data_IF_536310045787
#
_entry.id   IF_536310045787
#
_cell.length_a   1.000
_cell.length_b   1.000
_cell.length_c   1.000
_cell.angle_alpha   90.00
_cell.angle_beta   90.00
_cell.angle_gamma   90.00
#
_symmetry.space_group_name_H-M   'P 1'
#
loop_
_entity.id
_entity.type
_entity.pdbx_description
1 polymer ?
#
# COMPACT_ATOMS: atom_id res chain seq x y z
N UNK A 1 -31.26 13.86 32.15
CA UNK A 1 -30.96 14.16 30.58
C UNK A 1 -29.57 13.35 30.45
N UNK A 2 -30.33 12.50 29.29
CA UNK A 2 -29.21 11.48 28.97
C UNK A 2 -28.10 12.24 27.73
N UNK A 3 -26.69 12.42 27.75
CA UNK A 3 -26.11 12.75 27.22
C UNK A 3 -25.45 11.20 26.29
N UNK A 4 -26.03 11.42 25.26
CA UNK A 4 -25.58 10.42 23.92
C UNK A 4 -24.44 10.85 23.56
N UNK A 5 -23.50 10.06 24.41
CA UNK A 5 -22.26 10.38 23.89
C UNK A 5 -22.24 9.92 22.53
N UNK A 6 -22.39 10.42 21.16
CA UNK A 6 -22.37 9.90 20.14
C UNK A 6 -20.72 9.47 19.89
N UNK A 7 -20.20 8.67 19.96
CA UNK A 7 -19.13 8.27 19.16
C UNK A 7 -19.37 8.53 17.66
N UNK A 8 -18.76 9.61 17.85
CA UNK A 8 -18.21 10.42 16.54
C UNK A 8 -17.12 9.37 16.06
N UNK A 9 -17.36 8.00 15.64
CA UNK A 9 -16.12 7.74 14.78
C UNK A 9 -15.74 8.43 14.25
N UNK A 10 -14.63 9.08 14.65
CA UNK A 10 -13.69 10.43 13.52
C UNK A 10 -13.34 9.23 11.92
N UNK A 11 -14.43 9.53 11.48
CA UNK A 11 -14.05 9.00 10.21
C UNK A 11 -12.94 9.55 9.54
N UNK A 12 -12.24 10.56 10.24
CA UNK A 12 -10.43 10.59 10.04
C UNK A 12 -9.37 9.74 10.13
N UNK A 13 -8.52 10.18 9.42
CA UNK A 13 -7.03 9.07 8.97
C UNK A 13 -6.91 10.12 11.02
N UNK A 14 -5.73 9.27 11.38
CA UNK A 14 -5.26 9.69 12.97
C UNK A 14 -3.44 10.32 12.13
N UNK A 15 -3.30 10.64 12.64
CA UNK A 15 -1.61 12.00 12.57
C UNK A 15 -0.98 10.78 11.48
N UNK A 16 -0.21 9.52 12.00
CA UNK A 16 0.21 9.11 10.92
C UNK A 16 -0.16 8.64 9.89
N UNK A 17 -1.65 7.86 9.66
CA UNK A 17 -2.23 7.83 8.48
C UNK A 17 -2.31 8.78 7.57
N UNK A 18 -2.83 9.97 8.21
CA UNK A 18 -2.20 11.24 6.92
C UNK A 18 -1.16 11.27 6.66
N UNK A 19 0.14 11.34 7.40
CA UNK A 19 1.66 11.44 6.94
C UNK A 19 1.69 10.35 5.44
N UNK A 20 1.04 9.28 6.08
CA UNK A 20 1.19 7.95 5.55
C UNK A 20 0.20 8.52 3.91
N UNK A 21 -0.64 8.88 3.73
CA UNK A 21 -1.60 9.94 2.78
C UNK A 21 -0.60 10.36 2.12
N UNK A 22 -0.26 11.38 2.81
CA UNK A 22 0.70 12.42 1.70
C UNK A 22 1.90 11.58 1.37
N UNK A 23 2.55 10.86 1.98
CA UNK A 23 3.84 9.66 1.17
C UNK A 23 3.17 9.15 -0.01
N UNK A 24 1.70 7.87 -0.06
CA UNK A 24 1.16 7.69 -0.82
C UNK A 24 0.92 9.45 -2.43
N UNK A 25 0.36 10.29 -2.14
CA UNK A 25 0.21 11.18 -2.92
C UNK A 25 1.44 11.59 -3.53
N UNK A 26 2.67 11.54 -2.82
CA UNK A 26 4.28 11.89 -2.96
C UNK A 26 4.59 10.91 -4.03
N UNK A 27 4.56 9.36 -3.77
CA UNK A 27 5.68 8.42 -4.28
C UNK A 27 4.91 7.56 -5.16
N UNK A 28 3.55 7.11 -5.01
CA UNK A 28 3.00 6.30 -5.21
C UNK A 28 1.81 6.66 -6.32
N UNK A 29 0.97 7.50 -6.37
CA UNK A 29 -0.38 7.97 -6.54
C UNK A 29 -0.20 8.68 -8.26
N UNK A 30 1.00 8.45 -9.06
CA UNK A 30 1.44 8.67 -10.27
C UNK A 30 1.20 7.52 -11.14
N UNK A 31 1.07 5.86 -10.07
CA UNK A 31 1.63 4.73 -10.85
C UNK A 31 -0.32 4.12 -10.14
N UNK A 32 -0.14 4.50 -8.91
CA UNK A 32 -1.53 3.43 -8.24
C UNK A 32 -2.96 4.30 -8.23
N UNK A 33 -3.91 3.72 -8.26
CA UNK A 33 -4.82 4.25 -7.73
C UNK A 33 -5.24 3.78 -6.05
N UNK A 34 -6.12 4.33 -4.93
CA UNK A 34 -6.65 3.71 -4.22
C UNK A 34 -8.10 3.02 -4.24
N UNK A 35 -8.91 3.32 -5.13
CA UNK A 35 -10.11 2.72 -5.61
C UNK A 35 -10.21 1.64 -6.06
N UNK A 36 -11.08 0.80 -5.39
CA UNK A 36 -11.64 -0.78 -5.96
C UNK A 36 -12.07 -0.97 -7.81
N UNK A 37 -10.57 -1.90 -8.25
CA UNK A 37 -11.29 -1.99 -9.56
C UNK A 37 -10.15 -1.14 -10.49
N UNK A 38 -9.65 0.24 -10.23
CA UNK A 38 -9.17 0.67 -11.23
C UNK A 38 -7.60 0.66 -11.02
N UNK A 39 -7.42 0.23 -11.86
CA UNK A 39 -5.87 0.22 -12.17
C UNK A 39 -5.56 1.55 -13.38
N UNK A 40 -3.84 1.73 -12.82
CA UNK A 40 -2.96 2.64 -13.48
C UNK A 40 -1.74 1.98 -14.08
N UNK A 41 -0.64 2.46 -14.19
CA UNK A 41 0.68 1.72 -14.71
C UNK A 41 0.85 0.61 -13.12
N UNK A 42 0.07 0.43 -12.09
CA UNK A 42 0.42 -0.41 -11.37
C UNK A 42 -1.42 -0.71 -10.75
N UNK A 43 -1.21 -1.62 -9.99
CA UNK A 43 -2.57 -2.26 -9.93
C UNK A 43 -3.42 -0.93 -8.64
N UNK A 44 -4.76 -1.21 -8.62
CA UNK A 44 -5.33 -0.73 -7.49
C UNK A 44 -4.99 -1.29 -6.68
N UNK A 45 -4.40 -0.30 -5.06
CA UNK A 45 -3.53 -0.68 -3.96
C UNK A 45 -5.25 -0.45 -3.11
N UNK A 46 -6.31 -0.82 -3.21
CA UNK A 46 -7.20 -0.74 -2.65
C UNK A 46 -7.71 -2.37 -1.82
N UNK A 47 -7.52 -2.68 -0.39
CA UNK A 47 -7.71 -4.09 0.01
C UNK A 47 -6.39 -5.11 -0.21
N UNK A 48 -5.04 -4.29 -0.83
CA UNK A 48 -4.27 -5.30 -1.33
C UNK A 48 -3.18 -6.30 0.04
N UNK A 49 -3.47 -5.32 1.49
CA UNK A 49 -3.08 -5.94 2.32
C UNK A 49 -3.22 -7.19 2.83
N UNK A 50 -2.18 -7.81 3.45
CA UNK A 50 -2.45 -9.44 3.41
C UNK A 50 -3.36 -10.21 3.02
N UNK A 51 -3.28 -9.82 1.38
CA UNK A 51 -3.35 -10.23 0.43
C UNK A 51 -2.02 -11.07 -0.59
N UNK A 52 -2.34 -12.16 -1.01
CA UNK A 52 -1.23 -12.56 -2.13
C UNK A 52 -1.07 -11.84 -3.33
N UNK A 53 0.85 -11.24 -3.26
CA UNK A 53 1.11 -10.60 -4.20
C UNK A 53 0.33 -11.26 -5.48
N UNK A 54 0.51 -10.26 -6.45
CA UNK A 54 0.16 -10.94 -8.24
C UNK A 54 -1.72 -11.36 -7.90
N UNK A 55 -2.69 -11.03 -6.95
CA UNK A 55 -3.96 -11.52 -6.90
C UNK A 55 -4.69 -10.77 -7.45
N UNK A 56 -4.61 -9.23 -8.14
CA UNK A 56 -5.69 -8.66 -9.05
C UNK A 56 -5.80 -9.56 -10.94
N UNK A 57 -7.36 -9.76 -10.55
CA UNK A 57 -7.64 -10.51 -11.94
C UNK A 57 -7.15 -9.30 -13.40
N UNK A 58 -6.40 -10.16 -14.33
CA UNK A 58 -6.04 -9.02 -15.60
C UNK A 58 -5.28 -8.27 -15.32
N UNK A 59 -4.17 -8.18 -14.31
CA UNK A 59 -3.59 -6.98 -14.22
C UNK A 59 -2.35 -7.64 -14.66
N UNK A 60 -1.28 -7.18 -15.39
CA UNK A 60 0.20 -7.75 -16.01
C UNK A 60 1.12 -7.76 -14.99
N UNK A 61 1.38 -8.67 -14.25
CA UNK A 61 2.04 -8.82 -13.05
C UNK A 61 3.38 -9.20 -13.90
N UNK A 62 4.23 -8.68 -13.18
CA UNK A 62 6.13 -9.86 -13.63
C UNK A 62 6.24 -10.85 -12.95
N UNK A 63 7.14 -11.73 -14.06
CA UNK A 63 7.14 -13.26 -13.84
C UNK A 63 7.79 -13.06 -12.26
N UNK A 64 8.75 -12.38 -11.93
CA UNK A 64 9.41 -12.36 -10.58
C UNK A 64 8.20 -12.23 -9.33
N UNK A 65 6.86 -11.10 -9.66
CA UNK A 65 6.16 -11.33 -8.56
C UNK A 65 5.43 -12.12 -8.92
N UNK A 66 4.60 -12.72 -9.93
CA UNK A 66 4.29 -13.99 -9.38
C UNK A 66 4.57 -14.88 -8.93
N UNK A 67 5.88 -15.60 -9.54
CA UNK A 67 6.71 -15.99 -8.85
C UNK A 67 7.18 -16.41 -7.45
N UNK A 68 7.22 -15.35 -6.80
CA UNK A 68 7.77 -14.95 -5.54
C UNK A 68 6.79 -14.75 -4.37
N UNK A 69 5.76 -15.59 -4.86
CA UNK A 69 4.27 -16.01 -3.55
C UNK A 69 4.72 -15.30 -2.43
N UNK A 70 4.97 -13.97 -2.17
CA UNK A 70 4.81 -13.43 -1.51
C UNK A 70 3.54 -12.99 -0.80
N UNK A 71 3.34 -12.35 0.45
CA UNK A 71 2.33 -12.00 0.95
C UNK A 71 2.18 -10.19 1.12
N UNK A 72 1.40 -9.70 1.24
CA UNK A 72 1.79 -8.51 1.64
C UNK A 72 1.14 -7.62 3.14
N UNK A 73 1.88 -8.85 4.00
CA UNK A 73 1.73 -8.48 5.56
C UNK A 73 3.04 -6.85 5.13
N UNK A 74 2.83 -6.73 7.01
CA UNK A 74 3.37 -5.23 7.33
C UNK A 74 5.06 -5.83 7.22
N UNK A 75 5.56 -7.08 7.44
CA UNK A 75 7.40 -6.92 7.11
C UNK A 75 7.61 -7.46 4.97
N UNK A 76 6.57 -7.94 4.90
CA UNK A 76 6.93 -8.04 3.23
C UNK A 76 6.54 -6.52 2.75
N UNK A 77 5.29 -5.59 3.39
CA UNK A 77 6.01 -4.25 2.94
C UNK A 77 6.57 -3.18 3.27
N UNK A 78 7.18 -3.73 4.03
CA UNK A 78 8.04 -2.85 4.95
C UNK A 78 9.89 -3.03 4.08
N UNK A 79 9.63 -4.00 3.44
CA UNK A 79 10.93 -5.36 2.80
C UNK A 79 10.76 -4.37 1.52
N UNK A 80 9.90 -4.53 0.77
CA UNK A 80 9.50 -4.32 -0.46
C UNK A 80 9.17 -2.56 -0.81
N UNK A 81 8.68 -1.66 -0.04
CA UNK A 81 9.04 -0.09 0.02
C UNK A 81 10.34 0.10 0.22
N UNK A 82 11.40 -0.87 0.93
CA UNK A 82 12.42 -0.05 1.36
C UNK A 82 13.09 -0.33 -0.08
N UNK A 83 13.27 -0.91 -0.80
CA UNK A 83 13.81 -2.00 -2.30
C UNK A 83 12.91 -2.76 -3.15
N UNK A 84 12.17 -2.36 -4.03
CA UNK A 84 11.16 -3.41 -4.72
C UNK A 84 12.52 -4.14 -5.42
N UNK A 85 13.38 -3.74 -6.14
CA UNK A 85 14.29 -4.93 -6.82
C UNK A 85 14.97 -5.43 -6.19
N UNK A 86 15.11 -5.43 -4.72
CA UNK A 86 16.23 -6.54 -4.11
C UNK A 86 15.11 -7.66 -3.65
N UNK A 87 13.75 -7.40 -3.42
CA UNK A 87 13.15 -8.27 -2.73
C UNK A 87 12.34 -9.06 -3.95
N UNK A 88 12.05 -8.10 -5.32
CA UNK A 88 11.31 -9.27 -6.16
C UNK A 88 12.37 -8.69 -7.69
N UNK A 89 12.94 -9.56 -7.84
CA UNK A 89 14.05 -9.47 -8.90
C UNK A 89 12.90 -9.47 -10.32
N UNK A 90 13.60 -8.17 -11.19
CA UNK A 90 12.71 -8.41 -12.39
C UNK A 90 11.40 -7.85 -12.09
N UNK A 91 10.97 -6.86 -11.02
CA UNK A 91 9.65 -6.25 -10.90
C UNK A 91 9.63 -5.11 -11.65
N UNK A 92 8.42 -4.95 -12.15
CA UNK A 92 7.89 -3.77 -13.28
C UNK A 92 7.88 -2.22 -12.42
N UNK A 93 7.95 -2.55 -10.92
CA UNK A 93 7.87 -1.37 -10.50
C UNK A 93 8.88 -0.35 -9.88
N UNK A 94 9.26 0.72 -11.42
CA UNK A 94 10.38 1.38 -11.26
C UNK A 94 10.23 2.81 -9.92
N UNK A 95 10.67 2.26 -8.65
CA UNK A 95 10.70 3.01 -7.80
C UNK A 95 12.06 2.54 -7.04
N UNK A 96 12.77 3.80 -6.55
CA UNK A 96 14.05 3.64 -5.71
C UNK A 96 13.44 2.62 -4.58
N UNK A 97 12.92 3.27 -3.68
CA UNK A 97 12.19 2.67 -2.29
C UNK A 97 12.44 3.92 -1.29
N UNK A 98 11.70 3.64 -0.31
CA UNK A 98 11.83 4.58 0.97
C UNK A 98 12.97 4.44 1.78
N UNK A 99 13.84 5.41 2.13
CA UNK A 99 15.13 4.61 3.38
C UNK A 99 14.86 4.54 4.55
N UNK A 100 13.85 6.06 4.89
CA UNK A 100 13.49 6.21 6.03
C UNK A 100 12.20 4.93 7.13
N UNK A 101 12.55 4.02 7.58
CA UNK A 101 11.77 3.52 8.40
C UNK A 101 10.61 4.31 8.46
N UNK A 102 10.40 5.28 9.20
CA UNK A 102 9.35 6.31 9.80
C UNK A 102 8.38 6.36 8.53
N UNK A 103 8.80 6.62 7.55
CA UNK A 103 7.76 7.16 6.53
C UNK A 103 7.80 5.41 5.79
N UNK A 104 7.77 4.57 5.70
CA UNK A 104 7.57 3.45 5.18
C UNK A 104 6.79 2.58 6.65
N UNK A 105 6.56 3.25 7.59
CA UNK A 105 5.72 2.70 8.60
C UNK A 105 4.36 3.62 8.44
N UNK A 106 4.66 4.85 8.28
CA UNK A 106 3.35 5.91 8.08
C UNK A 106 2.27 5.40 6.96
N UNK A 107 3.21 5.30 6.10
CA UNK A 107 2.98 5.02 4.60
C UNK A 107 1.68 3.07 4.15
N UNK A 108 2.44 2.31 5.32
CA UNK A 108 1.83 1.09 5.38
C UNK A 108 0.65 1.37 6.44
N UNK A 109 0.85 2.12 7.49
CA UNK A 109 -0.10 2.21 8.07
C UNK A 109 -1.76 3.19 7.42
N UNK A 110 -1.07 3.45 6.24
CA UNK A 110 -2.08 4.36 5.45
C UNK A 110 -2.99 3.35 4.89
N UNK A 111 -1.70 2.18 4.01
CA UNK A 111 -2.48 1.17 3.42
C UNK A 111 -3.27 0.29 4.11
N UNK A 112 -3.24 0.81 5.15
CA UNK A 112 -3.90 -0.48 6.04
C UNK A 112 -5.47 0.07 5.57
N UNK A 113 -5.31 1.05 6.10
CA UNK A 113 -6.88 2.20 5.77
C UNK A 113 -7.53 1.52 4.82
N UNK A 114 -7.14 0.72 3.52
CA UNK A 114 -7.74 0.89 2.13
C UNK A 114 -8.41 -0.42 2.06
N UNK A 115 -8.94 -0.83 2.58
CA UNK A 115 -10.13 -1.91 2.50
C UNK A 115 -11.77 -1.61 2.78
#
# INVERSE_FOLDING_TARGET
MLIVATNTIASGLDKEQRFGKRLFKRYCATCHYTEPNKDLFGPSLWNMVDKKAASVKGFPYSKGLKASKLTWDKVTLDKYLKSPSRLVQGTQMVFPGIKKKSERDALIRYLYTLR
#
